data_IF_483456044685
#
_entry.id   IF_483456044685
#
_cell.length_a   1.000
_cell.length_b   1.000
_cell.length_c   1.000
_cell.angle_alpha   90.00
_cell.angle_beta   90.00
_cell.angle_gamma   90.00
#
_symmetry.space_group_name_H-M   'P 1'
#
loop_
_entity.id
_entity.type
_entity.pdbx_description
1 polymer ?
#
# COMPACT_ATOMS: atom_id res chain seq x y z
N UNK A 1 6.59 8.68 5.69
CA UNK A 1 6.02 8.75 4.72
C UNK A 1 4.69 8.05 4.53
N UNK A 2 3.63 8.57 3.78
CA UNK A 2 3.01 7.97 3.46
C UNK A 2 1.90 8.57 1.72
N UNK A 3 1.78 7.69 0.70
CA UNK A 3 1.43 8.81 -0.24
C UNK A 3 0.01 8.92 -0.45
N UNK A 4 -0.37 10.04 -1.41
CA UNK A 4 -1.69 9.97 -1.43
C UNK A 4 -2.62 8.75 -1.71
N UNK A 5 -3.63 8.53 -1.09
CA UNK A 5 -4.83 7.80 -1.44
C UNK A 5 -4.82 7.39 -3.07
N UNK A 6 -4.42 5.81 -3.52
CA UNK A 6 -5.27 5.80 -4.78
C UNK A 6 -6.54 5.00 -5.01
N UNK A 7 -6.92 5.02 -5.93
CA UNK A 7 -8.21 3.85 -6.22
C UNK A 7 -7.77 2.27 -7.06
N UNK A 8 -8.28 1.27 -6.74
CA UNK A 8 -7.42 0.44 -7.55
C UNK A 8 -8.42 -0.78 -7.54
N UNK A 9 -9.10 -1.82 -7.79
CA UNK A 9 -10.07 -2.72 -7.94
C UNK A 9 -11.15 -2.71 -6.94
N UNK A 10 -11.67 -0.91 -6.64
CA UNK A 10 -12.48 -0.92 -5.90
C UNK A 10 -12.26 -0.70 -4.22
N UNK A 11 -10.47 -0.91 -4.16
CA UNK A 11 -10.44 -0.40 -3.09
C UNK A 11 -9.12 0.54 -3.17
N UNK A 12 -9.07 1.53 -1.52
CA UNK A 12 -7.98 2.62 -1.37
C UNK A 12 -6.86 1.73 -1.42
N UNK A 13 -5.67 2.34 -1.48
CA UNK A 13 -4.24 1.93 -1.27
C UNK A 13 -3.41 3.16 -1.07
N UNK A 14 -2.46 3.16 0.19
CA UNK A 14 -1.26 4.20 -0.53
C UNK A 14 0.19 3.54 -0.34
N UNK A 15 0.83 4.13 -0.71
CA UNK A 15 2.18 3.34 -0.28
C UNK A 15 3.06 4.38 1.11
N UNK A 16 3.48 3.34 1.75
CA UNK A 16 4.27 3.64 2.94
C UNK A 16 5.84 3.56 2.68
N UNK A 17 6.31 4.75 3.04
CA UNK A 17 7.84 4.35 3.00
C UNK A 17 8.46 5.21 4.58
N UNK A 18 8.77 3.86 5.22
CA UNK A 18 9.66 4.00 6.26
C UNK A 18 11.13 3.72 6.73
N UNK A 19 11.56 5.09 7.50
CA UNK A 19 13.04 4.72 7.55
C UNK A 19 13.16 3.38 8.76
N UNK A 20 14.23 2.43 8.30
CA UNK A 20 14.39 0.84 9.36
C UNK A 20 15.67 1.67 10.32
N UNK A 21 16.01 0.40 10.71
CA UNK A 21 17.42 0.44 11.23
C UNK A 21 18.30 0.44 10.58
N UNK A 22 19.73 0.69 10.70
CA UNK A 22 21.28 0.98 9.72
C UNK A 22 20.92 1.55 8.36
N UNK A 23 19.87 2.98 8.43
CA UNK A 23 19.73 4.03 7.31
C UNK A 23 19.14 3.16 6.11
N UNK A 24 18.61 2.22 6.18
CA UNK A 24 17.84 1.76 4.94
C UNK A 24 16.45 2.33 5.15
N UNK A 25 15.69 2.27 4.25
CA UNK A 25 14.60 2.52 3.22
C UNK A 25 13.86 1.02 3.12
N UNK A 26 12.47 0.73 3.79
CA UNK A 26 11.81 -0.08 3.36
C UNK A 26 10.33 1.12 2.83
N UNK A 27 9.79 -0.06 1.86
CA UNK A 27 8.43 0.65 0.77
C UNK A 27 7.53 -0.73 1.20
N UNK A 28 6.34 -0.49 1.30
CA UNK A 28 5.05 -1.16 1.12
C UNK A 28 4.24 -0.62 1.01
N UNK A 29 2.74 -1.42 -0.24
CA UNK A 29 1.33 -1.20 -0.28
C UNK A 29 0.58 -1.29 0.92
N UNK A 30 -0.04 -0.71 1.25
CA UNK A 30 -0.92 -0.34 2.35
C UNK A 30 -2.91 -0.02 1.89
N UNK A 31 -2.93 -1.31 2.86
CA UNK A 31 -5.03 -0.70 2.42
C UNK A 31 -4.83 0.49 3.23
N UNK A 32 -5.78 1.13 2.92
CA UNK A 32 -6.19 2.78 3.34
C UNK A 32 -7.35 2.71 4.00
N UNK A 33 -7.45 3.33 4.64
CA UNK A 33 -8.60 3.00 6.14
C UNK A 33 -8.90 1.51 6.82
N UNK A 34 -8.04 0.84 6.43
CA UNK A 34 -8.24 -0.74 6.87
C UNK A 34 -8.63 -0.43 8.28
N UNK A 35 -9.02 -0.08 9.06
CA UNK A 35 -9.40 0.40 10.22
C UNK A 35 -11.11 0.40 10.08
N UNK A 36 -11.40 1.28 8.93
CA UNK A 36 -12.73 1.45 9.00
C UNK A 36 -13.61 0.20 8.08
N UNK A 37 -12.57 -0.75 7.97
CA UNK A 37 -13.36 -2.06 6.91
C UNK A 37 -13.98 -3.04 7.88
N UNK A 38 -14.66 -3.62 7.64
CA UNK A 38 -15.97 -4.83 8.35
C UNK A 38 -15.04 -5.73 8.89
N UNK A 39 -15.17 -6.01 10.13
CA UNK A 39 -14.31 -7.21 10.74
C UNK A 39 -14.00 -8.50 9.95
N UNK A 40 -13.10 -9.29 9.88
CA UNK A 40 -12.86 -10.12 9.17
C UNK A 40 -12.71 -9.81 7.47
N UNK A 41 -12.28 -8.78 7.01
CA UNK A 41 -12.21 -8.15 5.81
C UNK A 41 -11.10 -8.92 4.79
N UNK A 42 -10.91 -9.06 4.12
CA UNK A 42 -9.89 -9.90 3.38
C UNK A 42 -9.59 -9.62 1.76
N UNK A 43 -8.78 -9.12 1.40
CA UNK A 43 -8.07 -8.39 -0.18
C UNK A 43 -7.45 -9.39 -0.54
N UNK A 44 -7.39 -9.77 -1.69
CA UNK A 44 -6.15 -10.93 -2.52
C UNK A 44 -6.05 -10.21 -3.70
N UNK A 45 -4.79 -9.33 -3.60
CA UNK A 45 -4.24 -8.77 -4.50
C UNK A 45 -3.03 -9.36 -4.85
N UNK A 46 -2.51 -8.64 -6.31
CA UNK A 46 -1.16 -8.70 -6.59
C UNK A 46 -0.70 -7.39 -6.91
N UNK A 47 0.58 -6.80 -6.95
CA UNK A 47 1.48 -5.00 -6.80
C UNK A 47 2.58 -5.36 -7.01
N UNK A 48 2.64 -4.47 -7.91
CA UNK A 48 4.11 -3.70 -8.71
C UNK A 48 4.52 -2.57 -7.26
N UNK A 49 5.80 -2.65 -6.74
CA UNK A 49 6.17 -0.98 -6.24
C UNK A 49 7.17 -0.79 -7.42
N UNK A 50 7.72 0.21 -7.88
CA UNK A 50 8.98 0.78 -8.47
C UNK A 50 9.51 1.80 -8.15
N UNK A 51 10.51 2.06 -7.69
CA UNK A 51 11.77 3.24 -8.20
C UNK A 51 12.02 3.48 -9.34
N UNK A 52 11.64 4.80 -9.69
CA UNK A 52 12.72 5.35 -10.99
C UNK A 52 13.66 6.22 -10.77
N UNK A 53 14.81 6.40 -11.62
CA UNK A 53 15.40 7.81 -11.88
C UNK A 53 16.24 7.49 -13.28
N UNK A 54 15.64 8.43 -13.58
CA UNK A 54 16.51 8.63 -15.23
C UNK A 54 16.11 7.37 -16.09
N UNK A 55 16.75 6.44 -16.47
CA UNK A 55 16.79 4.94 -17.11
C UNK A 55 17.02 3.82 -15.90
N UNK A 56 17.05 4.22 -14.68
CA UNK A 56 17.32 3.35 -13.79
C UNK A 56 15.32 2.74 -12.90
N UNK A 57 15.48 1.63 -12.81
CA UNK A 57 14.21 1.15 -12.28
C UNK A 57 14.43 0.04 -11.75
N UNK A 58 13.81 0.02 -9.99
CA UNK A 58 14.04 -0.82 -9.56
C UNK A 58 13.02 -1.45 -9.06
N UNK A 59 12.18 -2.49 -8.75
CA UNK A 59 11.11 -3.19 -9.29
C UNK A 59 10.90 -4.31 -8.39
N UNK A 60 9.90 -4.38 -7.15
CA UNK A 60 9.11 -5.27 -6.55
C UNK A 60 7.77 -5.59 -7.19
N UNK A 61 8.28 -7.06 -7.62
CA UNK A 61 6.68 -7.56 -8.56
C UNK A 61 6.53 -8.90 -7.48
N UNK A 62 5.08 -8.83 -6.47
CA UNK A 62 4.43 -9.01 -5.67
C UNK A 62 3.52 -10.40 -6.21
N UNK A 63 4.05 -11.68 -5.89
CA UNK A 63 2.95 -12.48 -5.96
C UNK A 63 1.69 -12.22 -4.93
N UNK A 64 0.42 -12.88 -5.11
CA UNK A 64 -0.56 -13.21 -5.21
C UNK A 64 -0.65 -12.79 -3.58
N UNK A 65 -0.88 -11.73 -2.52
CA UNK A 65 -1.03 -11.71 -1.08
C UNK A 65 -2.53 -11.45 -0.57
N UNK A 66 -2.51 -11.88 0.76
CA UNK A 66 -4.02 -11.73 1.46
C UNK A 66 -3.46 -10.44 2.47
N UNK A 67 -4.21 -9.50 2.29
CA UNK A 67 -4.42 -7.89 3.00
C UNK A 67 -5.32 -8.24 4.11
N UNK A 68 -5.36 -8.12 5.09
CA UNK A 68 -6.26 -8.36 6.16
C UNK A 68 -6.11 -7.33 7.25
N UNK A 69 -6.71 -7.57 8.53
CA UNK A 69 -6.50 -6.63 9.80
C UNK A 69 -5.08 -6.78 10.81
N UNK A 70 -4.49 -8.05 10.27
CA UNK A 70 -3.56 -8.48 10.91
C UNK A 70 -2.22 -8.36 9.90
N UNK A 71 -2.35 -8.04 8.80
CA UNK A 71 -1.54 -7.78 7.50
C UNK A 71 -1.88 -6.79 6.39
N UNK A 72 -1.89 -5.65 7.02
CA UNK A 72 -3.05 -4.65 6.17
C UNK A 72 -1.83 -4.07 5.00
N UNK A 73 -1.00 -4.38 5.40
CA UNK A 73 0.60 -3.71 4.29
C UNK A 73 1.16 -5.35 4.11
N UNK A 74 1.74 -5.24 2.68
CA UNK A 74 3.11 -5.84 2.30
C UNK A 74 4.11 -5.25 1.68
N UNK A 75 4.94 -5.43 1.79
CA UNK A 75 6.05 -4.61 0.90
C UNK A 75 7.67 -5.51 1.36
N UNK A 76 8.83 -4.98 1.39
CA UNK A 76 10.33 -4.72 1.23
C UNK A 76 10.67 -3.91 2.58
N UNK A 77 11.21 -4.63 3.67
CA UNK A 77 11.91 -4.34 4.71
C UNK A 77 13.26 -4.14 4.13
N UNK A 78 13.61 -3.21 4.58
CA UNK A 78 15.36 -2.28 4.16
C UNK A 78 15.85 -2.67 2.53
N UNK A 79 14.79 -2.18 1.51
CA UNK A 79 14.95 -2.42 0.75
C UNK A 79 16.19 -1.60 0.07
N UNK A 80 16.14 -0.42 0.60
CA UNK A 80 17.51 0.23 -0.56
C UNK A 80 18.03 0.75 0.80
N UNK A 81 19.72 0.87 0.92
CA UNK A 81 20.32 1.66 1.76
C UNK A 81 20.21 3.16 1.38
N UNK A 82 20.49 3.67 2.53
CA UNK A 82 20.00 5.41 1.97
C UNK A 82 21.15 6.43 0.79
N UNK A 83 22.60 5.49 0.82
CA UNK A 83 23.60 5.46 0.29
C UNK A 83 23.48 5.11 -1.46
N UNK A 84 22.20 4.22 -1.40
CA UNK A 84 22.17 3.99 -2.94
C UNK A 84 20.72 4.94 -2.95
N UNK A 85 20.18 5.24 -2.64
CA UNK A 85 19.00 6.71 -2.30
C UNK A 85 19.42 7.81 -3.36
N UNK A 86 21.08 8.09 -3.47
CA UNK A 86 21.15 9.25 -4.08
C UNK A 86 21.67 9.01 -5.60
N UNK A 87 21.98 7.82 -6.19
CA UNK A 87 21.33 7.27 -7.18
C UNK A 87 19.61 7.53 -7.63
N UNK A 88 18.47 7.24 -6.59
CA UNK A 88 17.52 7.48 -7.18
C UNK A 88 17.06 8.54 -7.11
N UNK A 89 17.18 10.09 -6.64
CA UNK A 89 16.71 11.07 -6.57
C UNK A 89 17.09 12.19 -7.57
N UNK A 90 15.83 13.14 -7.80
CA UNK A 90 16.45 13.36 -9.47
C UNK A 90 16.71 15.17 -8.41
N UNK A 91 17.67 15.91 -9.71
CA UNK A 91 18.05 16.92 -9.49
C UNK A 91 17.74 17.78 -8.37
N UNK A 92 15.95 18.03 -8.23
CA UNK A 92 15.51 18.67 -6.70
C UNK A 92 15.50 17.61 -5.79
N UNK A 93 16.37 16.63 -5.46
CA UNK A 93 16.22 15.97 -4.39
C UNK A 93 14.67 14.58 -4.05
N UNK A 94 14.14 14.87 -5.53
CA UNK A 94 12.59 14.18 -5.45
C UNK A 94 13.07 12.38 -6.15
N UNK A 95 11.92 11.96 -5.24
CA UNK A 95 12.16 10.33 -5.53
C UNK A 95 10.84 9.89 -6.24
N UNK A 96 10.96 8.95 -7.22
CA UNK A 96 9.69 8.64 -8.46
C UNK A 96 9.27 7.45 -7.51
N UNK A 97 8.13 7.41 -7.24
CA UNK A 97 7.38 5.45 -6.71
C UNK A 97 5.65 5.60 -7.70
N UNK A 98 6.54 4.38 -8.62
CA UNK A 98 5.47 3.81 -9.35
C UNK A 98 4.85 2.54 -8.36
N UNK A 99 3.41 3.02 -8.50
CA UNK A 99 2.28 1.29 -7.34
C UNK A 99 1.56 1.50 -8.82
N UNK A 100 1.41 -0.48 -8.57
CA UNK A 100 0.31 -0.79 -9.35
C UNK A 100 -0.62 -2.10 -8.74
N UNK A 101 -1.73 -2.09 -8.53
CA UNK A 101 -2.29 -2.81 -7.96
C UNK A 101 -3.31 -3.64 -8.55
N UNK A 102 -3.39 -4.73 -8.80
CA UNK A 102 -4.81 -5.92 -9.38
C UNK A 102 -5.18 -6.42 -8.21
N UNK A 103 -6.57 -6.38 -7.86
CA UNK A 103 -7.20 -6.95 -6.96
C UNK A 103 -7.98 -8.20 -7.87
N UNK A 104 -7.85 -9.49 -7.29
CA UNK A 104 -7.75 -10.54 -7.79
C UNK A 104 -9.38 -11.34 -7.05
N UNK A 105 -9.48 -11.23 -5.58
CA UNK A 105 -10.77 -11.45 -4.90
C UNK A 105 -10.45 -10.02 -3.61
N UNK A 106 -11.70 -10.22 -3.63
CA UNK A 106 -12.47 -8.98 -1.63
C UNK A 106 -13.12 -9.81 -1.59
N UNK A 107 -13.44 -9.62 0.14
CA UNK A 107 -14.51 -10.37 0.66
C UNK A 107 -15.48 -9.33 0.50
N UNK A 108 -17.10 -9.77 0.27
CA UNK A 108 -18.38 -9.43 -0.15
C UNK A 108 -18.57 -7.80 1.07
N UNK A 109 -18.49 -6.94 1.04
CA UNK A 109 -18.90 -5.71 2.38
C UNK A 109 -19.99 -6.73 2.86
N UNK A 110 -19.54 -6.90 4.56
CA UNK A 110 -20.69 -7.19 5.61
C UNK A 110 -21.12 -5.47 5.71
N UNK A 111 -22.54 -5.30 5.07
CA UNK A 111 -23.45 -3.82 5.86
C UNK A 111 -24.04 -4.34 6.51
N UNK A 112 -23.48 -3.36 7.76
CA UNK A 112 -24.04 -3.98 9.12
C UNK A 112 -24.91 -2.21 9.49
N UNK A 113 -26.30 -1.73 9.73
CA UNK A 113 -26.64 -0.60 9.70
C UNK A 113 -27.53 -0.55 10.92
N UNK A 114 -27.47 0.01 11.97
CA UNK A 114 -28.31 0.48 12.98
C UNK A 114 -29.75 1.47 12.58
N UNK A 115 -30.47 0.86 12.65
CA UNK A 115 -31.57 1.69 12.35
C UNK A 115 -32.18 2.35 13.71
N UNK A 116 -32.23 3.78 14.16
CA UNK A 116 -32.51 4.07 15.22
C UNK A 116 -34.44 4.08 15.02
N UNK A 117 -34.53 3.23 16.64
CA UNK A 117 -36.13 3.23 17.15
C UNK A 117 -37.44 4.65 16.84
N UNK A 118 -36.70 5.52 16.45
CA UNK A 118 -37.22 7.07 16.13
C UNK A 118 -37.17 7.06 14.58
N UNK A 119 -36.74 6.38 14.08
CA UNK A 119 -36.71 6.40 12.63
C UNK A 119 -37.90 5.22 11.97
N UNK A 120 -38.39 4.52 12.89
CA UNK A 120 -39.58 3.24 12.46
C UNK A 120 -40.84 4.31 13.07
N UNK A 121 -41.19 5.04 13.48
CA UNK A 121 -41.95 5.65 13.75
C UNK A 121 -42.56 7.32 12.42
#
# INVERSE_FOLDING_TARGET
MISPEFESGGCRWCVVLHPNVDNCISMSLLVSGCEDLPPGWKINAKFLLSIKCGYERSTLDSVARYFDSEGPSWGLSNWFHRSQLDGFLDPRGDLKVDARVEVLHKSDPMFTFVIKESSLC
#
